data_IF_098552150128
#
_entry.id   IF_098552150128
#
_cell.length_a   1.000
_cell.length_b   1.000
_cell.length_c   1.000
_cell.angle_alpha   90.00
_cell.angle_beta   90.00
_cell.angle_gamma   90.00
#
_symmetry.space_group_name_H-M   'P 1'
#
loop_
_entity.id
_entity.type
_entity.pdbx_description
1 polymer ?
#
# COMPACT_ATOMS: atom_id res chain seq x y z
N UNK A 1 11.01 -2.66 -47.08
CA UNK A 1 9.56 -3.13 -46.60
C UNK A 1 9.67 -2.06 -45.24
N UNK A 2 9.10 -1.37 -45.59
CA UNK A 2 8.83 -0.39 -44.22
C UNK A 2 7.19 -0.76 -43.44
N UNK A 3 7.93 -0.69 -42.41
CA UNK A 3 6.73 -1.86 -41.07
C UNK A 3 5.76 -0.21 -40.90
N UNK A 4 4.69 0.27 -41.39
CA UNK A 4 3.95 0.60 -40.52
C UNK A 4 3.60 0.71 -39.26
N UNK A 5 4.69 1.18 -38.91
CA UNK A 5 4.42 1.38 -36.93
C UNK A 5 2.87 2.00 -36.76
N UNK A 6 1.88 1.13 -36.72
CA UNK A 6 0.82 1.69 -36.10
C UNK A 6 0.71 2.47 -34.55
N UNK A 7 0.28 3.55 -34.67
CA UNK A 7 0.30 4.47 -33.02
C UNK A 7 0.68 3.80 -32.39
N UNK A 8 1.31 3.69 -31.32
CA UNK A 8 1.10 3.28 -30.17
C UNK A 8 -0.27 3.27 -29.12
N UNK A 9 -0.30 2.03 -28.78
CA UNK A 9 -1.91 2.09 -27.98
C UNK A 9 -1.80 2.83 -26.90
N UNK A 10 -2.62 3.57 -26.32
CA UNK A 10 -2.97 4.92 -25.21
C UNK A 10 -3.35 4.19 -24.16
N UNK A 11 -2.64 4.33 -23.42
CA UNK A 11 -2.85 3.99 -21.75
C UNK A 11 -2.85 5.13 -20.70
N UNK A 12 -4.40 5.02 -20.07
CA UNK A 12 -4.80 6.21 -19.09
C UNK A 12 -4.36 5.16 -17.86
N UNK A 13 -3.71 5.71 -16.49
CA UNK A 13 -3.30 5.20 -15.70
C UNK A 13 -4.16 6.40 -14.52
N UNK A 14 -5.32 5.65 -13.64
CA UNK A 14 -5.84 6.52 -13.01
C UNK A 14 -5.79 6.41 -11.19
N UNK A 15 -5.46 7.45 -10.63
CA UNK A 15 -5.70 7.22 -9.10
C UNK A 15 -6.48 8.49 -8.46
N UNK A 16 -6.64 8.34 -7.32
CA UNK A 16 -7.85 9.40 -6.92
C UNK A 16 -7.20 10.74 -6.72
N UNK A 17 -5.62 10.91 -6.05
CA UNK A 17 -5.01 11.59 -5.70
C UNK A 17 -3.54 12.08 -6.36
N UNK A 18 -2.49 12.74 -6.67
CA UNK A 18 -1.83 12.79 -7.46
C UNK A 18 -0.66 12.21 -6.67
N UNK A 19 -0.82 12.49 -4.84
CA UNK A 19 0.31 11.53 -4.04
C UNK A 19 -0.17 10.24 -3.94
N UNK A 20 -0.72 9.65 -4.53
CA UNK A 20 -1.01 8.09 -5.12
C UNK A 20 -0.06 7.53 -6.10
N UNK A 21 -0.08 8.39 -6.76
CA UNK A 21 1.23 7.72 -8.29
C UNK A 21 2.57 7.21 -8.09
N UNK A 22 2.81 7.26 -6.61
CA UNK A 22 3.83 6.50 -5.95
C UNK A 22 3.26 5.16 -5.84
N UNK A 23 2.33 4.97 -5.87
CA UNK A 23 1.64 3.49 -6.04
C UNK A 23 2.23 2.71 -7.42
N UNK A 24 2.73 3.64 -8.63
CA UNK A 24 3.28 2.80 -9.76
C UNK A 24 4.18 3.45 -10.07
N UNK A 25 5.23 4.05 -9.31
CA UNK A 25 6.49 4.50 -9.98
C UNK A 25 7.49 3.57 -10.68
N UNK A 26 8.11 3.93 -11.59
CA UNK A 26 8.73 3.33 -12.53
C UNK A 26 7.82 2.28 -13.41
N UNK A 27 6.28 2.23 -13.37
CA UNK A 27 6.16 1.21 -13.67
C UNK A 27 5.42 1.69 -15.13
N UNK A 28 4.94 2.95 -15.57
CA UNK A 28 4.56 3.32 -16.71
C UNK A 28 5.03 4.06 -17.19
N UNK A 29 6.64 3.96 -17.04
CA UNK A 29 7.98 4.22 -17.77
C UNK A 29 7.95 3.14 -18.28
N UNK A 30 8.39 2.20 -17.83
CA UNK A 30 8.69 0.42 -18.48
C UNK A 30 7.62 0.36 -19.48
N UNK A 31 6.24 0.66 -19.50
CA UNK A 31 5.64 -0.08 -20.11
C UNK A 31 5.70 1.15 -21.14
N UNK A 32 5.84 2.21 -21.07
CA UNK A 32 5.80 3.41 -22.56
C UNK A 32 6.85 2.82 -23.24
N UNK A 33 8.35 2.67 -22.32
CA UNK A 33 9.35 1.97 -23.22
C UNK A 33 8.82 0.31 -23.61
N UNK A 34 8.15 -0.33 -23.84
CA UNK A 34 7.88 -0.96 -24.37
C UNK A 34 6.69 -1.17 -25.16
N UNK A 35 6.19 -0.02 -25.84
CA UNK A 35 5.35 0.56 -27.30
C UNK A 35 4.12 1.19 -26.85
N UNK A 36 3.94 1.78 -25.55
CA UNK A 36 2.73 1.99 -25.26
C UNK A 36 2.80 3.73 -25.08
N UNK A 37 1.56 4.00 -25.24
CA UNK A 37 1.60 5.65 -25.31
C UNK A 37 0.92 5.47 -23.47
N UNK A 38 1.34 5.82 -22.41
CA UNK A 38 1.17 6.15 -21.05
C UNK A 38 1.05 7.40 -21.04
N UNK A 39 -0.38 7.61 -20.15
CA UNK A 39 -0.26 8.68 -19.23
C UNK A 39 -1.29 8.72 -17.76
N UNK A 40 -0.89 9.30 -17.12
CA UNK A 40 -1.45 9.56 -15.98
C UNK A 40 -2.57 10.20 -15.11
N UNK A 41 -3.68 10.02 -14.82
CA UNK A 41 -4.65 10.65 -14.44
C UNK A 41 -4.93 10.80 -12.98
N UNK A 42 -5.29 12.26 -12.13
CA UNK A 42 -5.25 11.82 -11.34
C UNK A 42 -6.13 13.18 -10.63
N UNK A 43 -6.23 13.50 -9.61
CA UNK A 43 -6.96 14.64 -8.28
C UNK A 43 -5.54 15.29 -8.35
N UNK A 44 -5.92 16.63 -7.16
CA UNK A 44 -4.95 17.41 -6.85
C UNK A 44 -3.68 16.26 -5.79
N UNK A 45 -2.77 17.13 -5.25
CA UNK A 45 -2.05 18.15 -5.98
C UNK A 45 -1.69 18.64 -6.92
N UNK A 46 -1.33 19.59 -7.38
CA UNK A 46 -0.60 19.72 -8.84
C UNK A 46 1.07 19.58 -9.04
N UNK A 47 1.89 20.05 -7.73
CA UNK A 47 2.91 19.92 -7.29
C UNK A 47 3.52 18.54 -7.74
N UNK A 48 2.42 17.36 -6.95
CA UNK A 48 2.89 15.90 -7.03
C UNK A 48 2.71 15.40 -8.01
N UNK A 49 1.68 15.82 -8.59
CA UNK A 49 2.09 15.46 -10.47
C UNK A 49 2.78 15.94 -11.66
N UNK A 50 3.66 17.21 -10.93
CA UNK A 50 4.54 17.76 -11.51
C UNK A 50 5.89 17.28 -11.48
N UNK A 51 6.14 16.31 -10.24
CA UNK A 51 7.15 15.87 -9.70
C UNK A 51 6.88 14.39 -10.53
N UNK A 52 5.77 13.74 -10.35
CA UNK A 52 5.70 12.37 -11.14
C UNK A 52 6.08 12.69 -12.43
N UNK A 53 5.44 13.64 -13.41
CA UNK A 53 6.09 13.59 -14.61
C UNK A 53 7.49 13.96 -15.12
N UNK A 54 7.99 14.96 -14.12
CA UNK A 54 9.89 15.04 -14.23
C UNK A 54 10.06 13.77 -13.55
N UNK A 55 9.58 12.76 -12.97
CA UNK A 55 10.29 11.87 -12.47
C UNK A 55 10.64 10.51 -13.68
N UNK A 56 9.13 10.60 -14.30
CA UNK A 56 8.84 9.67 -14.56
C UNK A 56 8.85 10.11 -16.30
N UNK A 57 9.10 10.72 -16.38
CA UNK A 57 8.68 11.04 -18.27
C UNK A 57 7.15 11.15 -18.81
N UNK A 58 6.31 11.00 -17.92
CA UNK A 58 5.08 10.31 -18.30
C UNK A 58 4.21 11.46 -17.89
N UNK A 59 3.34 12.56 -19.16
CA UNK A 59 2.44 13.34 -18.61
C UNK A 59 1.31 12.62 -17.73
N UNK A 60 0.93 14.01 -17.20
CA UNK A 60 -0.15 13.72 -15.66
C UNK A 60 -1.06 14.52 -16.25
N UNK A 61 -2.16 14.13 -16.94
CA UNK A 61 -3.61 15.00 -16.60
C UNK A 61 -4.15 15.27 -15.28
N UNK A 62 -4.66 16.36 -14.89
CA UNK A 62 -5.12 16.75 -13.30
C UNK A 62 -6.53 16.49 -13.73
N UNK A 63 -7.65 16.15 -12.82
CA UNK A 63 -9.19 16.16 -12.81
C UNK A 63 -9.17 17.30 -11.67
N UNK A 64 -9.61 18.21 -11.78
CA UNK A 64 -9.80 19.06 -10.22
C UNK A 64 -10.76 18.47 -9.29
N UNK A 65 -11.87 17.99 -9.69
CA UNK A 65 -13.44 17.57 -8.51
C UNK A 65 -12.73 16.19 -8.53
N UNK A 66 -11.67 15.36 -8.73
CA UNK A 66 -11.37 13.94 -8.32
C UNK A 66 -11.01 14.23 -6.44
N UNK A 67 -11.62 14.01 -5.79
CA UNK A 67 -11.46 14.28 -4.79
C UNK A 67 -11.60 13.37 -3.56
N UNK A 68 -10.48 12.97 -2.79
CA UNK A 68 -11.08 11.63 -1.34
C UNK A 68 -11.85 11.96 -0.99
N UNK A 69 -12.55 12.68 -0.04
CA UNK A 69 -14.26 13.16 0.12
C UNK A 69 -15.35 12.38 -0.64
N UNK A 70 -15.80 11.82 -0.11
CA UNK A 70 -17.33 11.32 -1.13
C UNK A 70 -17.64 12.72 -0.81
N UNK A 71 -18.21 13.22 -2.38
CA UNK A 71 -18.84 14.80 -2.29
C UNK A 71 -19.50 14.60 -3.63
N UNK A 72 -21.15 14.07 -3.88
CA UNK A 72 -22.32 14.11 -4.80
C UNK A 72 -21.60 15.37 -5.81
N UNK A 73 -21.67 16.65 -6.00
CA UNK A 73 -21.18 17.00 -6.54
C UNK A 73 -19.69 17.19 -7.80
N UNK A 74 -18.81 17.17 -6.51
CA UNK A 74 -17.15 16.57 -6.98
C UNK A 74 -17.39 15.79 -8.01
N UNK A 75 -18.12 14.43 -7.61
CA UNK A 75 -17.83 12.94 -8.08
C UNK A 75 -18.52 13.21 -9.52
N UNK A 76 -19.48 14.05 -9.61
CA UNK A 76 -20.28 14.21 -10.87
C UNK A 76 -19.93 14.80 -11.41
N UNK A 77 -18.87 16.11 -11.19
CA UNK A 77 -18.16 17.00 -11.94
C UNK A 77 -17.07 15.97 -12.64
N UNK A 78 -15.97 15.47 -11.48
CA UNK A 78 -15.04 14.51 -12.36
C UNK A 78 -15.73 13.66 -13.17
N UNK A 79 -16.79 12.98 -12.88
CA UNK A 79 -17.30 11.95 -14.07
C UNK A 79 -17.10 12.93 -15.56
N UNK A 80 -18.07 13.69 -15.39
CA UNK A 80 -17.94 14.54 -16.71
C UNK A 80 -17.09 14.83 -17.37
N UNK A 81 -15.92 15.31 -16.45
CA UNK A 81 -14.36 15.80 -16.87
C UNK A 81 -13.15 14.34 -17.53
N UNK A 82 -13.81 13.44 -16.70
CA UNK A 82 -13.51 11.59 -17.02
C UNK A 82 -13.66 11.69 -18.47
N UNK A 83 -15.15 11.67 -18.72
CA UNK A 83 -16.38 11.30 -19.78
C UNK A 83 -15.47 12.40 -21.30
N UNK A 84 -15.56 13.19 -20.67
CA UNK A 84 -14.92 14.58 -21.75
C UNK A 84 -13.43 13.96 -22.43
N UNK A 85 -12.17 13.76 -21.06
CA UNK A 85 -11.30 13.13 -21.75
C UNK A 85 -10.90 11.94 -22.45
N UNK A 86 -11.89 10.96 -21.77
CA UNK A 86 -11.48 10.15 -22.78
C UNK A 86 -12.38 10.05 -24.15
N UNK A 87 -13.67 10.59 -24.42
CA UNK A 87 -14.20 11.35 -25.46
C UNK A 87 -13.07 11.55 -26.50
N UNK A 88 -12.37 12.58 -26.17
CA UNK A 88 -11.00 13.56 -26.64
C UNK A 88 -10.45 12.56 -26.98
N UNK A 89 -9.74 11.90 -26.17
CA UNK A 89 -8.03 11.08 -26.34
C UNK A 89 -8.41 9.73 -26.42
N UNK A 90 -9.30 9.20 -26.74
CA UNK A 90 -10.33 7.68 -27.15
C UNK A 90 -8.68 6.77 -26.63
N UNK A 91 -8.46 6.54 -25.28
CA UNK A 91 -7.35 5.77 -24.94
C UNK A 91 -7.67 3.94 -24.98
N UNK A 92 -7.11 3.05 -26.06
CA UNK A 92 -7.18 1.65 -25.46
C UNK A 92 -6.92 0.92 -24.28
N UNK A 93 -6.92 1.27 -23.51
CA UNK A 93 -7.01 1.09 -22.17
C UNK A 93 -6.88 1.83 -21.13
N UNK A 94 -8.37 1.92 -19.99
CA UNK A 94 -8.36 3.09 -18.68
C UNK A 94 -7.84 1.62 -17.52
N UNK A 95 -6.72 1.90 -17.10
CA UNK A 95 -7.00 1.33 -15.74
C UNK A 95 -6.58 2.06 -14.76
N UNK A 96 -7.88 1.73 -13.15
CA UNK A 96 -7.09 2.44 -12.25
C UNK A 96 -7.56 1.62 -11.26
N UNK A 97 -6.96 2.32 -10.03
CA UNK A 97 -6.29 1.52 -8.72
C UNK A 97 -7.18 1.73 -7.53
N UNK A 98 -7.26 3.27 -7.17
CA UNK A 98 -7.46 3.77 -5.60
C UNK A 98 -9.07 4.13 -6.48
N UNK A 99 -10.06 3.53 -4.95
CA UNK A 99 -11.76 3.04 -5.11
C UNK A 99 -12.40 4.42 -5.77
N UNK A 100 -12.15 5.59 -5.69
CA UNK A 100 -12.92 6.63 -6.14
C UNK A 100 -12.37 6.92 -7.61
N UNK A 101 -11.14 6.81 -7.90
CA UNK A 101 -11.16 6.91 -9.07
C UNK A 101 -11.58 5.43 -10.15
N UNK A 102 -11.68 4.46 -9.54
CA UNK A 102 -11.75 3.05 -10.13
C UNK A 102 -13.43 3.55 -10.36
N UNK A 103 -14.12 3.73 -9.39
CA UNK A 103 -15.59 4.06 -9.86
C UNK A 103 -15.72 4.89 -10.45
N UNK A 104 -15.06 6.24 -10.50
CA UNK A 104 -15.64 7.14 -11.37
C UNK A 104 -15.08 6.63 -12.75
N UNK A 105 -13.60 6.22 -13.09
CA UNK A 105 -13.07 5.71 -14.29
C UNK A 105 -13.66 4.97 -14.92
N UNK A 106 -14.07 3.99 -14.29
CA UNK A 106 -14.79 2.54 -14.44
C UNK A 106 -16.23 3.17 -15.64
N UNK A 107 -16.90 3.73 -14.26
CA UNK A 107 -18.02 4.16 -15.34
C UNK A 107 -17.90 5.58 -16.10
N UNK A 108 -17.06 6.35 -16.29
CA UNK A 108 -16.92 7.08 -17.03
C UNK A 108 -16.43 6.31 -18.34
N UNK A 109 -15.37 5.30 -18.24
CA UNK A 109 -14.66 4.47 -19.49
C UNK A 109 -15.72 3.14 -20.11
N UNK A 110 -16.55 3.21 -19.50
CA UNK A 110 -17.59 2.26 -19.88
C UNK A 110 -18.72 3.13 -21.00
N UNK A 111 -19.16 4.32 -20.48
CA UNK A 111 -19.78 5.27 -21.38
C UNK A 111 -19.58 5.40 -22.26
N UNK A 112 -18.04 5.80 -22.51
CA UNK A 112 -17.06 6.29 -23.85
C UNK A 112 -16.98 5.04 -24.17
N UNK A 113 -17.35 3.76 -23.96
CA UNK A 113 -16.96 2.34 -24.63
C UNK A 113 -15.74 2.23 -25.03
N UNK A 114 -14.59 2.48 -24.16
CA UNK A 114 -13.10 2.22 -23.80
C UNK A 114 -12.76 0.63 -23.98
N UNK A 115 -12.00 0.18 -25.02
CA UNK A 115 -12.25 -1.15 -25.09
C UNK A 115 -11.76 -1.88 -23.70
N UNK A 116 -10.48 -1.53 -23.32
CA UNK A 116 -10.48 -2.55 -22.19
C UNK A 116 -10.62 -1.67 -20.92
N UNK A 117 -11.03 -2.11 -19.64
CA UNK A 117 -11.64 -1.06 -18.54
C UNK A 117 -11.08 -1.73 -17.29
N UNK A 118 -9.89 -1.77 -16.99
CA UNK A 118 -8.97 -2.27 -15.85
C UNK A 118 -9.33 -1.81 -14.26
N UNK A 119 -9.72 -2.68 -13.66
CA UNK A 119 -10.03 -2.57 -12.17
C UNK A 119 -8.64 -3.19 -11.22
N UNK A 120 -7.53 -2.38 -10.84
CA UNK A 120 -6.68 -2.89 -9.70
C UNK A 120 -7.54 -3.04 -8.28
N UNK A 121 -7.55 -3.77 -7.63
CA UNK A 121 -8.55 -3.59 -6.22
C UNK A 121 -7.31 -3.74 -5.10
N UNK A 122 -6.95 -2.62 -4.55
CA UNK A 122 -5.89 -2.41 -3.74
C UNK A 122 -6.56 -2.20 -2.19
N UNK A 123 -7.31 -3.29 -1.94
CA UNK A 123 -7.69 -3.23 -0.57
C UNK A 123 -9.66 -2.66 -0.90
N UNK A 124 -10.31 -3.31 0.26
CA UNK A 124 -11.91 -3.34 0.44
C UNK A 124 -12.40 -2.00 1.83
N UNK A 125 -12.41 -1.01 1.43
CA UNK A 125 -13.00 -0.05 2.80
C UNK A 125 -14.48 -0.64 3.65
N UNK A 126 -15.08 -1.98 2.68
CA UNK A 126 -16.27 -2.39 3.68
C UNK A 126 -15.81 -3.38 4.74
N UNK A 127 -14.94 -4.04 4.51
CA UNK A 127 -14.13 -4.70 5.81
C UNK A 127 -14.13 -4.22 7.01
N UNK A 128 -14.37 -3.25 7.48
CA UNK A 128 -14.11 -2.36 8.47
C UNK A 128 -15.03 -1.88 8.83
N UNK A 129 -16.10 -1.42 7.64
CA UNK A 129 -17.28 -0.60 7.89
C UNK A 129 -18.77 -1.72 8.20
N UNK A 130 -20.06 -0.81 8.55
CA UNK A 130 -21.21 -1.90 8.87
C UNK A 130 -22.37 -1.21 8.27
N UNK A 131 -22.92 -1.58 9.11
CA UNK A 131 -24.37 -1.11 8.42
C UNK A 131 -24.54 -0.37 6.97
N UNK A 132 -25.06 0.58 6.69
CA UNK A 132 -25.55 1.26 5.98
C UNK A 132 -24.48 1.60 5.01
N UNK A 133 -23.25 2.21 5.74
CA UNK A 133 -22.10 2.54 5.08
C UNK A 133 -21.15 1.22 4.33
N UNK A 134 -21.60 -0.16 5.20
CA UNK A 134 -20.77 -1.33 4.26
C UNK A 134 -21.67 -1.44 3.03
N UNK A 135 -22.62 -1.52 2.73
CA UNK A 135 -24.05 -1.77 2.24
C UNK A 135 -23.36 -0.98 1.32
N UNK A 136 -23.56 0.97 1.32
CA UNK A 136 -23.33 1.32 0.57
C UNK A 136 -21.73 0.67 -0.59
N UNK A 137 -20.64 1.10 0.77
CA UNK A 137 -19.08 0.76 -0.71
C UNK A 137 -19.30 -0.87 -0.95
N UNK A 138 -19.75 -2.28 -0.52
CA UNK A 138 -19.95 -2.77 -1.58
C UNK A 138 -20.90 -2.69 -2.53
N UNK A 139 -21.92 -1.96 -3.05
CA UNK A 139 -22.26 -1.61 -4.04
C UNK A 139 -21.50 -0.61 -4.46
N UNK A 140 -21.33 0.34 -4.54
CA UNK A 140 -19.63 1.05 -5.13
C UNK A 140 -18.84 0.16 -5.68
N UNK A 141 -18.24 -1.24 -5.41
CA UNK A 141 -17.22 -1.46 -5.68
C UNK A 141 -17.92 -2.89 -6.49
N UNK A 142 -19.19 -3.00 -6.73
CA UNK A 142 -19.84 -3.83 -7.45
C UNK A 142 -20.54 -3.46 -9.09
N UNK A 143 -20.52 -2.23 -8.81
CA UNK A 143 -20.92 -0.83 -9.99
C UNK A 143 -19.16 -1.06 -10.58
N UNK A 144 -18.39 -0.66 -9.92
CA UNK A 144 -16.54 -0.32 -10.36
C UNK A 144 -16.57 -2.25 -11.59
N UNK A 145 -16.74 -3.29 -10.24
CA UNK A 145 -16.35 -4.15 -11.16
C UNK A 145 -17.21 -4.42 -12.37
N UNK A 146 -18.76 -4.46 -12.44
CA UNK A 146 -19.69 -4.23 -13.77
C UNK A 146 -19.25 -4.05 -14.73
N UNK A 147 -18.36 -2.88 -14.55
CA UNK A 147 -18.49 -1.38 -15.58
C UNK A 147 -16.94 -2.23 -15.95
N UNK A 148 -15.99 -2.64 -14.98
CA UNK A 148 -14.67 -2.97 -15.68
C UNK A 148 -14.94 -4.23 -16.57
N UNK A 149 -13.66 -4.24 -17.67
CA UNK A 149 -13.57 -5.56 -18.16
C UNK A 149 -12.96 -6.61 -18.02
N UNK A 150 -11.39 -6.16 -17.25
CA UNK A 150 -10.89 -7.05 -16.26
C UNK A 150 -11.02 -6.61 -14.76
N UNK A 151 -11.38 -7.49 -13.93
CA UNK A 151 -10.57 -7.21 -12.27
C UNK A 151 -9.32 -8.03 -11.54
N UNK A 152 -8.56 -7.20 -11.53
CA UNK A 152 -7.18 -7.56 -10.92
C UNK A 152 -7.18 -7.16 -9.56
N UNK A 153 -7.04 -7.92 -8.61
CA UNK A 153 -7.47 -8.22 -7.05
C UNK A 153 -5.49 -8.13 -6.85
N UNK A 154 -5.67 -7.12 -5.96
CA UNK A 154 -4.12 -7.21 -5.60
C UNK A 154 -3.27 -8.33 -4.70
N UNK A 155 -4.32 -9.32 -4.22
CA UNK A 155 -3.49 -10.15 -3.28
C UNK A 155 -4.80 -11.42 -3.58
N UNK A 156 -4.18 -12.68 -3.27
CA UNK A 156 -5.09 -13.62 -3.07
C UNK A 156 -6.27 -13.50 -1.76
N UNK A 157 -5.93 -12.96 -0.58
CA UNK A 157 -7.32 -12.74 0.13
C UNK A 157 -8.09 -11.54 -0.45
N UNK A 158 -7.73 -10.18 -1.07
CA UNK A 158 -8.62 -9.42 -1.74
C UNK A 158 -9.15 -10.37 -2.42
N UNK A 159 -8.91 -11.48 -3.61
CA UNK A 159 -9.49 -12.16 -4.46
C UNK A 159 -10.62 -13.04 -3.91
N UNK A 160 -10.24 -13.52 -3.09
CA UNK A 160 -11.10 -14.45 -1.97
C UNK A 160 -12.38 -13.57 -1.45
N UNK A 161 -12.33 -12.57 -0.69
CA UNK A 161 -12.89 -11.49 -0.24
C UNK A 161 -13.96 -11.09 -1.31
N UNK A 162 -13.65 -11.03 -2.59
CA UNK A 162 -14.53 -10.32 -3.50
C UNK A 162 -15.31 -11.30 -3.82
N UNK A 163 -15.14 -12.57 -4.09
CA UNK A 163 -15.92 -13.63 -4.34
C UNK A 163 -17.10 -14.23 -3.33
N UNK A 164 -16.07 -14.37 -1.88
CA UNK A 164 -17.31 -14.50 -0.81
C UNK A 164 -18.45 -13.58 -0.50
N UNK A 165 -18.08 -12.23 -0.46
CA UNK A 165 -18.94 -11.28 -0.57
C UNK A 165 -19.75 -10.99 -1.50
N UNK A 166 -19.74 -11.38 -3.02
CA UNK A 166 -20.77 -11.58 -3.82
C UNK A 166 -20.33 -10.37 -4.74
N UNK A 167 -19.17 -9.93 -4.23
CA UNK A 167 -19.09 -8.77 -5.22
C UNK A 167 -19.09 -8.55 -6.90
N UNK A 168 -18.22 -9.44 -7.16
CA UNK A 168 -18.18 -9.78 -8.35
C UNK A 168 -17.68 -11.44 -8.53
N UNK A 169 -18.56 -12.14 -10.04
CA UNK A 169 -18.23 -13.52 -10.37
C UNK A 169 -17.67 -13.57 -11.91
N UNK A 170 -16.21 -12.37 -12.12
CA UNK A 170 -15.61 -12.11 -13.34
C UNK A 170 -14.42 -13.07 -12.88
N UNK A 171 -13.60 -13.82 -13.79
CA UNK A 171 -12.70 -14.43 -13.35
C UNK A 171 -11.75 -13.28 -13.17
N UNK A 172 -10.88 -13.78 -12.32
CA UNK A 172 -9.63 -12.88 -11.62
C UNK A 172 -8.53 -13.50 -11.77
N UNK A 173 -7.08 -12.52 -11.74
CA UNK A 173 -6.11 -13.23 -11.62
C UNK A 173 -5.21 -12.55 -10.74
N UNK A 174 -4.42 -12.96 -9.90
CA UNK A 174 -3.80 -11.88 -9.27
C UNK A 174 -2.34 -11.80 -10.15
N UNK A 175 -1.89 -11.00 -10.22
CA UNK A 175 -0.44 -10.80 -10.85
C UNK A 175 0.74 -11.32 -10.21
N UNK A 176 1.33 -11.88 -10.79
CA UNK A 176 2.48 -12.70 -9.76
C UNK A 176 2.30 -13.08 -8.96
N UNK A 177 2.80 -12.37 -7.51
CA UNK A 177 2.43 -13.06 -6.12
C UNK A 177 1.70 -11.69 -5.66
N UNK A 178 0.94 -11.02 -6.10
CA UNK A 178 0.77 -10.11 -5.57
C UNK A 178 1.40 -8.66 -5.69
N UNK A 179 0.48 -7.77 -4.47
CA UNK A 179 0.95 -6.07 -4.64
C UNK A 179 1.09 -5.72 -6.36
N UNK A 180 1.29 -4.07 -6.88
CA UNK A 180 0.39 -3.52 -7.55
C UNK A 180 1.85 -3.00 -8.67
N UNK A 181 2.76 -3.40 -7.79
CA UNK A 181 4.43 -2.76 -7.96
C UNK A 181 5.44 -3.34 -7.18
N UNK A 182 5.70 -4.16 -6.63
CA UNK A 182 6.29 -4.97 -6.44
C UNK A 182 7.38 -3.64 -5.37
N UNK A 183 8.59 -4.25 -5.10
CA UNK A 183 9.65 -3.15 -4.46
C UNK A 183 10.67 -2.91 -5.37
N UNK A 184 11.44 -1.77 -5.16
CA UNK A 184 12.78 -1.52 -6.14
C UNK A 184 14.04 -1.76 -4.74
N UNK A 185 14.48 -3.03 -4.75
CA UNK A 185 15.78 -3.28 -4.27
C UNK A 185 17.19 -2.93 -4.62
N UNK A 186 16.90 -1.83 -5.05
CA UNK A 186 18.20 -0.97 -5.59
C UNK A 186 17.98 0.22 -4.65
N UNK A 187 16.88 0.69 -3.84
CA UNK A 187 16.45 1.85 -3.41
C UNK A 187 16.61 1.14 -1.72
N UNK A 188 15.60 -0.05 -1.97
CA UNK A 188 15.46 -0.74 -0.31
C UNK A 188 16.85 -1.25 0.14
N UNK A 189 17.84 -1.48 0.10
CA UNK A 189 19.38 -1.59 0.30
C UNK A 189 19.95 -0.94 1.03
N UNK A 190 20.61 -1.65 2.49
CA UNK A 190 21.48 -1.60 3.62
C UNK A 190 22.77 -0.64 2.90
N UNK A 191 22.81 0.63 2.53
CA UNK A 191 23.76 1.04 1.99
C UNK A 191 24.40 1.97 3.23
N UNK A 192 25.75 2.05 2.76
CA UNK A 192 26.67 2.67 4.20
C UNK A 192 25.85 4.30 4.81
N UNK A 193 25.35 4.76 3.95
CA UNK A 193 24.95 5.68 4.36
C UNK A 193 23.42 5.66 5.30
N UNK A 194 22.70 4.46 4.60
CA UNK A 194 21.24 4.09 5.47
C UNK A 194 21.92 3.63 7.02
N UNK A 195 22.88 2.84 6.72
CA UNK A 195 23.48 2.04 8.07
C UNK A 195 24.17 3.22 9.28
N UNK A 196 25.41 4.19 8.72
CA UNK A 196 25.80 5.07 9.44
C UNK A 196 23.99 6.38 9.94
N UNK A 197 23.04 6.26 9.06
CA UNK A 197 22.22 7.32 9.98
C UNK A 197 21.61 6.47 10.59
N UNK A 198 21.14 4.66 10.05
CA UNK A 198 20.52 4.14 11.26
C UNK A 198 21.48 3.84 12.93
N UNK A 199 22.53 3.74 12.42
CA UNK A 199 23.58 4.13 13.94
C UNK A 199 23.45 5.15 14.82
N UNK A 200 22.91 6.35 14.34
CA UNK A 200 22.49 7.63 15.15
C UNK A 200 21.60 7.66 15.50
N UNK A 201 20.28 7.29 14.84
CA UNK A 201 19.12 7.05 15.22
C UNK A 201 18.93 5.71 16.61
N UNK A 202 20.01 4.62 16.24
CA UNK A 202 20.26 3.63 17.73
C UNK A 202 20.94 4.77 19.09
N UNK A 203 22.18 5.45 18.58
CA UNK A 203 22.58 6.53 19.71
C UNK A 203 21.65 6.91 20.51
N UNK A 204 20.62 8.19 19.63
CA UNK A 204 19.67 8.77 19.93
C UNK A 204 18.75 8.04 20.66
N UNK A 205 18.32 7.12 20.55
CA UNK A 205 16.77 6.83 21.06
C UNK A 205 17.62 6.00 22.20
N UNK A 206 18.63 5.18 22.31
CA UNK A 206 19.41 4.51 23.51
C UNK A 206 18.46 3.04 23.50
N UNK A 207 18.55 2.29 24.15
CA UNK A 207 18.01 0.39 24.95
C UNK A 207 18.65 0.11 23.49
N UNK A 208 18.43 -1.63 23.90
CA UNK A 208 18.89 -2.48 23.28
C UNK A 208 17.76 -3.46 22.22
N UNK A 209 16.85 -3.04 22.51
CA UNK A 209 16.05 -3.53 21.11
C UNK A 209 14.89 -2.40 21.15
N UNK A 210 14.60 -2.69 19.76
CA UNK A 210 13.45 -1.79 18.97
C UNK A 210 12.21 -2.26 18.69
N UNK A 211 11.40 -1.76 18.97
CA UNK A 211 10.30 -2.18 17.95
C UNK A 211 9.89 -0.84 16.83
N UNK A 212 9.50 -1.26 15.88
CA UNK A 212 9.19 -0.22 14.84
C UNK A 212 7.64 -0.02 14.28
N UNK A 213 6.89 0.92 13.95
CA UNK A 213 5.87 0.94 13.49
C UNK A 213 5.91 2.02 12.16
N UNK A 214 5.78 1.71 10.72
CA UNK A 214 5.39 2.80 9.67
C UNK A 214 4.55 2.89 9.45
N UNK A 215 3.54 3.64 8.99
CA UNK A 215 2.54 4.20 8.48
C UNK A 215 1.70 5.42 9.10
N UNK A 216 0.32 5.54 8.86
CA UNK A 216 0.03 6.75 9.23
C UNK A 216 -0.89 5.89 10.83
N UNK A 217 -0.61 7.11 11.87
CA UNK A 217 -0.84 6.73 13.21
C UNK A 217 -2.44 7.19 13.40
N UNK A 218 -3.19 5.82 13.45
CA UNK A 218 -4.61 5.77 13.36
C UNK A 218 -5.32 4.68 14.11
N UNK A 219 -6.69 4.35 14.17
CA UNK A 219 -7.19 3.80 14.93
C UNK A 219 -7.16 2.19 14.05
N UNK A 220 -7.29 2.87 12.72
CA UNK A 220 -7.32 1.41 11.94
C UNK A 220 -6.33 0.63 11.68
N UNK A 221 -5.02 1.09 12.27
CA UNK A 221 -3.43 0.82 12.16
C UNK A 221 -3.15 -0.48 13.20
N UNK A 222 -4.12 -0.61 14.22
CA UNK A 222 -3.83 -1.03 15.58
C UNK A 222 -3.35 -0.19 16.70
N UNK A 223 -2.63 0.84 16.24
CA UNK A 223 -2.09 1.65 17.13
C UNK A 223 -2.46 1.67 18.88
N UNK A 224 -3.92 1.13 19.17
CA UNK A 224 -3.88 1.15 20.76
C UNK A 224 -3.72 0.05 21.09
N UNK A 225 -3.56 -0.79 20.15
CA UNK A 225 -3.25 -2.45 20.61
C UNK A 225 -1.54 -2.54 20.64
N UNK A 226 -1.38 -1.68 19.84
CA UNK A 226 0.42 -1.57 19.43
C UNK A 226 1.14 -0.65 20.73
N UNK A 227 0.13 0.49 21.35
CA UNK A 227 0.52 0.60 22.73
C UNK A 227 0.63 -0.05 24.26
N UNK A 228 -0.94 -0.39 24.04
CA UNK A 228 -1.05 -1.03 25.12
C UNK A 228 -0.23 -2.29 25.16
N UNK A 229 0.44 -3.03 24.55
CA UNK A 229 1.22 -4.45 24.23
C UNK A 229 2.25 -3.81 24.72
N UNK A 230 3.16 -2.41 24.03
CA UNK A 230 4.31 -2.22 24.40
C UNK A 230 4.37 -1.46 25.83
N UNK A 231 3.29 -1.11 26.07
CA UNK A 231 3.39 -0.56 27.64
C UNK A 231 3.74 -1.62 28.43
N UNK A 232 3.58 -2.75 28.28
CA UNK A 232 3.55 -3.97 29.04
C UNK A 232 4.75 -4.55 29.26
N UNK A 233 5.46 -4.90 27.58
CA UNK A 233 6.81 -5.24 27.24
C UNK A 233 7.57 -4.38 28.36
N UNK A 234 7.62 -2.67 28.08
CA UNK A 234 8.46 -2.02 28.33
C UNK A 234 8.41 -1.92 30.18
N UNK A 235 7.36 -2.20 30.80
CA UNK A 235 7.25 -2.44 31.97
C UNK A 235 8.09 -3.58 32.93
N UNK A 236 8.28 -4.62 31.77
CA UNK A 236 9.18 -5.81 32.43
C UNK A 236 10.51 -5.54 31.42
N UNK A 237 10.50 -4.87 30.88
CA UNK A 237 12.07 -4.91 29.81
C UNK A 237 12.07 -3.46 29.69
N UNK A 238 12.70 -2.85 30.72
CA UNK A 238 12.84 -1.12 30.75
C UNK A 238 13.77 -0.42 29.31
N UNK A 239 14.74 -1.34 29.06
CA UNK A 239 15.35 -1.08 27.93
C UNK A 239 14.99 -1.05 26.63
N UNK A 240 13.55 -1.26 26.44
CA UNK A 240 12.92 -1.33 25.20
C UNK A 240 12.21 -0.38 24.67
N UNK A 241 12.43 0.21 23.60
CA UNK A 241 11.78 1.66 22.37
C UNK A 241 11.00 1.21 21.61
N UNK A 242 9.51 1.88 21.28
CA UNK A 242 8.70 1.80 20.29
C UNK A 242 9.35 3.08 19.50
N UNK A 243 9.48 3.20 18.11
CA UNK A 243 9.70 3.83 16.83
C UNK A 243 8.07 3.95 16.06
N UNK A 244 7.58 5.15 16.39
CA UNK A 244 6.25 5.44 15.32
C UNK A 244 6.59 6.30 14.85
N UNK A 245 6.82 6.02 13.11
CA UNK A 245 6.91 6.41 12.36
C UNK A 245 5.71 6.82 11.16
N UNK A 246 5.38 8.13 10.93
CA UNK A 246 4.07 9.02 10.22
C UNK A 246 3.19 9.75 11.29
N UNK A 247 2.62 9.59 10.71
CA UNK A 247 1.83 11.15 10.88
C UNK A 247 0.45 10.77 11.54
N UNK A 248 0.05 11.37 12.45
CA UNK A 248 -1.75 11.33 13.35
C UNK A 248 -2.05 11.96 11.72
N UNK A 249 -3.70 11.27 12.02
CA UNK A 249 -4.74 11.70 10.60
C UNK A 249 -6.03 11.66 11.95
N UNK A 250 -6.17 13.35 13.01
CA UNK A 250 -6.82 13.22 14.05
C UNK A 250 -8.51 13.27 13.27
N UNK A 251 -8.84 13.80 12.18
CA UNK A 251 -9.77 14.29 11.71
C UNK A 251 -10.61 13.04 10.44
N UNK A 252 -9.97 11.70 10.36
CA UNK A 252 -10.13 10.71 9.56
C UNK A 252 -10.67 10.15 10.64
N UNK A 253 -9.68 9.13 11.43
CA UNK A 253 -9.80 8.00 12.44
C UNK A 253 -8.73 8.39 13.81
N UNK A 254 -9.49 8.89 14.23
CA UNK A 254 -8.51 9.67 15.92
C UNK A 254 -8.38 8.46 16.70
N UNK A 255 -6.79 8.70 17.43
CA UNK A 255 -6.64 7.56 18.45
C UNK A 255 -7.72 7.75 19.63
N UNK A 256 -7.76 6.87 20.73
CA UNK A 256 -8.48 7.38 21.59
C UNK A 256 -7.95 7.92 22.63
N UNK A 257 -7.93 8.82 23.48
CA UNK A 257 -7.78 9.55 24.59
C UNK A 257 -6.60 9.57 25.40
N UNK A 258 -6.99 8.21 25.95
CA UNK A 258 -5.92 7.32 26.89
C UNK A 258 -4.71 7.11 25.85
N UNK A 259 -4.98 6.54 24.75
CA UNK A 259 -3.28 5.96 23.71
C UNK A 259 -3.05 7.13 23.06
N UNK A 260 -3.18 7.84 23.08
CA UNK A 260 -2.70 9.35 22.80
C UNK A 260 -2.21 10.07 24.19
N UNK A 261 -2.78 9.74 25.10
CA UNK A 261 -1.99 10.30 26.57
C UNK A 261 -0.18 9.25 27.07
N UNK A 262 -0.85 7.91 26.40
CA UNK A 262 0.54 7.44 26.93
C UNK A 262 1.44 6.97 26.03
N UNK A 263 1.07 7.87 24.43
CA UNK A 263 2.78 8.23 23.84
C UNK A 263 3.09 9.40 24.26
N UNK A 264 2.07 10.11 24.80
CA UNK A 264 2.74 11.61 25.18
C UNK A 264 3.56 11.25 26.37
N UNK A 265 3.20 10.29 27.40
CA UNK A 265 3.61 10.31 28.47
C UNK A 265 5.22 9.52 28.99
N UNK A 266 5.23 8.59 27.93
CA UNK A 266 6.09 7.54 27.86
C UNK A 266 7.06 7.73 26.96
N UNK A 267 8.81 8.17 27.56
CA UNK A 267 9.60 8.76 26.97
C UNK A 267 10.03 7.36 25.95
N UNK A 268 9.72 6.33 26.51
CA UNK A 268 10.13 5.29 25.30
C UNK A 268 9.03 4.97 23.82
N UNK A 269 8.50 5.62 24.20
CA UNK A 269 7.60 5.72 22.46
C UNK A 269 8.26 7.01 21.74
N UNK A 270 8.74 7.14 21.04
CA UNK A 270 9.16 8.32 19.81
C UNK A 270 8.36 8.19 19.11
N UNK A 271 7.60 9.08 18.81
CA UNK A 271 7.19 10.03 17.45
C UNK A 271 8.50 10.22 16.97
N UNK A 272 8.14 9.59 15.88
CA UNK A 272 9.24 10.05 14.61
C UNK A 272 8.94 11.20 13.90
N UNK A 273 7.49 11.65 13.87
CA UNK A 273 6.62 12.18 12.20
C UNK A 273 7.07 11.29 11.44
N UNK A 274 6.84 12.52 10.04
CA UNK A 274 6.96 12.00 8.22
C UNK A 274 8.49 12.00 8.68
N UNK A 275 8.75 10.61 7.61
CA UNK A 275 10.23 10.35 7.10
C UNK A 275 9.85 10.33 5.87
N UNK A 276 10.87 11.30 4.84
CA UNK A 276 11.05 11.05 3.80
C UNK A 276 11.73 9.88 3.00
N UNK A 277 12.59 9.25 4.23
CA UNK A 277 13.46 7.99 4.11
C UNK A 277 12.97 7.54 5.21
N UNK A 278 12.25 6.46 5.20
CA UNK A 278 12.04 5.18 6.46
C UNK A 278 12.71 3.78 6.70
N UNK A 279 13.80 3.91 5.50
CA UNK A 279 14.96 2.75 5.58
C UNK A 279 15.80 2.77 6.68
N UNK A 280 16.70 3.79 7.13
CA UNK A 280 17.08 3.91 7.96
C UNK A 280 16.35 3.59 9.42
N UNK A 281 15.48 3.60 9.83
CA UNK A 281 14.51 3.26 10.80
C UNK A 281 14.12 2.08 10.34
N UNK A 282 13.64 1.52 9.79
CA UNK A 282 14.19 0.05 9.63
C UNK A 282 15.30 -0.60 10.22
N UNK A 283 16.87 -0.23 9.58
CA UNK A 283 17.70 -0.60 9.95
C UNK A 283 17.89 -0.55 11.12
N UNK A 284 17.44 0.82 11.86
CA UNK A 284 17.63 1.12 14.01
C UNK A 284 16.76 -0.10 14.53
N UNK A 285 15.56 -0.60 13.88
CA UNK A 285 14.89 -1.49 15.04
C UNK A 285 15.10 -3.45 14.33
N UNK A 286 14.66 -3.88 15.35
CA UNK A 286 14.78 -5.36 15.69
C UNK A 286 13.60 -5.97 14.89
N UNK A 287 12.12 -5.47 15.50
CA UNK A 287 10.92 -5.76 14.88
C UNK A 287 10.37 -5.17 14.64
N UNK A 288 9.84 -5.32 13.40
CA UNK A 288 8.41 -4.54 12.57
C UNK A 288 7.16 -4.80 13.25
N UNK A 289 6.48 -3.73 14.11
CA UNK A 289 5.00 -4.77 14.17
C UNK A 289 3.69 -3.60 14.24
N UNK A 290 3.53 -4.24 13.06
CA UNK A 290 1.87 -3.66 12.41
C UNK A 290 0.66 -4.54 12.21
N UNK A 291 -0.28 -4.04 13.64
CA UNK A 291 -0.99 -4.84 13.84
C UNK A 291 -2.36 -4.53 12.99
N UNK A 292 -2.23 -4.08 11.85
CA UNK A 292 -3.41 -3.03 11.14
C UNK A 292 -4.50 -3.95 10.82
N UNK A 293 -6.03 -3.41 10.92
CA UNK A 293 -7.11 -4.22 10.52
C UNK A 293 -7.67 -4.44 9.66
N UNK A 294 -7.05 -3.66 8.49
CA UNK A 294 -7.22 -3.89 6.97
C UNK A 294 -6.64 -3.02 6.04
N UNK A 295 -6.03 -4.08 5.31
CA UNK A 295 -4.74 -3.77 4.30
C UNK A 295 -5.20 -4.46 2.98
N UNK A 296 -4.66 -3.95 1.73
CA UNK A 296 -5.37 -4.38 0.27
C UNK A 296 -3.61 -5.24 0.45
N UNK A 297 -2.53 -5.01 0.05
CA UNK A 297 -0.84 -5.40 0.16
C UNK A 297 -0.06 -4.33 0.83
N UNK A 298 0.29 -4.55 1.95
CA UNK A 298 0.92 -2.96 2.90
C UNK A 298 2.52 -3.58 2.67
N UNK A 299 2.55 -2.33 1.72
CA UNK A 299 4.04 -2.29 1.05
C UNK A 299 5.19 -1.95 2.09
N UNK A 300 4.81 -1.80 3.19
CA UNK A 300 5.69 -0.94 4.48
C UNK A 300 5.99 -2.75 5.19
N UNK A 301 5.37 -3.70 5.27
CA UNK A 301 5.58 -4.97 5.44
C UNK A 301 6.81 -5.85 4.02
N UNK A 302 6.45 -5.37 2.90
CA UNK A 302 7.35 -5.48 2.41
C UNK A 302 8.93 -4.71 1.92
N UNK A 303 9.12 -3.42 2.63
CA UNK A 303 9.62 -2.73 2.97
C UNK A 303 10.29 -3.18 4.28
N UNK A 304 9.89 -3.56 4.85
CA UNK A 304 10.28 -4.42 6.23
C UNK A 304 11.29 -5.54 5.90
N UNK A 305 10.44 -6.28 5.32
CA UNK A 305 11.61 -7.48 4.45
C UNK A 305 12.50 -7.44 3.82
N UNK A 306 12.55 -6.26 2.88
CA UNK A 306 13.55 -5.73 2.42
C UNK A 306 14.88 -5.83 2.72
N UNK A 307 14.53 -4.67 3.62
CA UNK A 307 15.31 -4.24 5.07
C UNK A 307 15.79 -5.21 5.46
N UNK A 308 15.47 -6.78 5.73
CA UNK A 308 15.78 -7.56 6.74
C UNK A 308 15.17 -7.78 8.06
N UNK A 309 13.90 -7.37 8.52
CA UNK A 309 13.71 -6.87 9.50
C UNK A 309 12.58 -7.79 10.05
N UNK A 310 12.52 -8.85 10.78
CA UNK A 310 11.43 -9.40 10.61
C UNK A 310 10.22 -9.03 11.44
N UNK A 311 8.95 -9.49 11.24
CA UNK A 311 7.80 -8.74 11.40
C UNK A 311 6.60 -9.22 12.25
N UNK A 312 6.05 -9.08 13.05
CA UNK A 312 4.51 -9.24 13.33
C UNK A 312 3.51 -8.44 12.80
N UNK A 313 2.60 -9.26 12.20
CA UNK A 313 1.83 -8.55 11.84
C UNK A 313 0.34 -9.39 11.78
N UNK A 314 -0.88 -8.75 11.83
CA UNK A 314 -2.09 -9.19 11.72
C UNK A 314 -2.62 -10.58 10.62
N UNK A 315 -3.24 -11.26 10.80
CA UNK A 315 -3.99 -12.36 9.82
C UNK A 315 -4.65 -11.16 8.85
N UNK A 316 -4.65 -10.53 8.10
CA UNK A 316 -5.60 -9.77 7.14
C UNK A 316 -4.78 -9.72 5.74
N UNK A 317 -5.66 -9.42 4.95
CA UNK A 317 -5.14 -9.54 3.44
C UNK A 317 -3.79 -8.65 2.73
N UNK A 318 -3.46 -9.60 2.36
CA UNK A 318 -1.54 -8.95 2.05
C UNK A 318 -0.73 -9.01 2.93
N UNK A 319 -1.40 -8.80 4.49
CA UNK A 319 0.21 -9.30 5.33
C UNK A 319 0.29 -10.56 5.57
N UNK A 320 -0.90 -11.49 5.92
CA UNK A 320 -0.36 -12.85 5.44
C UNK A 320 0.16 -13.46 4.26
N UNK A 321 0.14 -12.65 3.14
CA UNK A 321 0.54 -13.26 1.80
C UNK A 321 2.02 -13.06 2.07
N UNK A 322 2.51 -12.15 2.76
CA UNK A 322 4.09 -11.61 2.43
C UNK A 322 4.71 -12.15 3.83
N UNK A 323 4.12 -12.60 4.99
CA UNK A 323 4.63 -13.00 6.12
C UNK A 323 4.75 -14.70 5.75
N UNK A 324 5.34 -15.11 6.21
CA UNK A 324 5.43 -16.71 6.45
C UNK A 324 5.80 -17.12 7.40
N UNK A 325 4.45 -17.86 8.66
CA UNK A 325 4.95 -17.65 9.82
C UNK A 325 6.30 -18.64 10.08
N UNK A 326 6.54 -17.93 11.18
CA UNK A 326 7.94 -18.79 11.42
C UNK A 326 9.41 -18.57 10.64
N UNK A 327 9.43 -18.29 9.51
CA UNK A 327 10.34 -17.74 8.39
C UNK A 327 10.80 -16.53 8.41
N UNK A 328 10.22 -15.59 7.80
CA UNK A 328 10.53 -13.58 8.12
C UNK A 328 9.32 -12.77 9.02
N UNK A 329 8.69 -13.60 9.78
CA UNK A 329 7.64 -12.74 10.56
C UNK A 329 6.88 -13.93 11.34
N UNK A 330 5.70 -13.30 11.79
CA UNK A 330 4.78 -14.23 12.94
C UNK A 330 3.41 -13.33 12.52
N UNK A 331 1.83 -14.30 12.51
CA UNK A 331 1.00 -13.80 11.91
C UNK A 331 -0.10 -13.59 13.60
N UNK A 332 -0.74 -12.88 13.80
CA UNK A 332 -1.49 -12.35 14.95
C UNK A 332 -2.86 -12.39 14.39
N UNK A 333 -4.05 -13.19 15.80
CA UNK A 333 -5.20 -12.43 15.15
C UNK A 333 -5.08 -11.21 15.32
N UNK A 334 -6.63 -10.26 14.77
CA UNK A 334 -6.81 -8.88 14.69
C UNK A 334 -7.21 -8.35 15.77
N UNK A 335 -6.76 -6.93 16.23
CA UNK A 335 -7.32 -6.75 17.77
C UNK A 335 -6.92 -7.69 19.19
N UNK A 336 -6.15 -7.91 18.90
CA UNK A 336 -5.47 -8.79 19.59
C UNK A 336 -4.29 -8.22 20.33
N UNK A 337 -4.73 -7.67 21.49
CA UNK A 337 -3.12 -6.93 22.60
C UNK A 337 -2.40 -8.20 22.92
N UNK A 338 -3.26 -8.94 23.35
CA UNK A 338 -2.41 -10.20 23.92
C UNK A 338 -1.33 -11.04 23.06
N UNK A 339 -1.95 -11.32 22.18
CA UNK A 339 -1.10 -12.15 20.86
C UNK A 339 -0.35 -10.90 20.72
N UNK A 340 -0.29 -9.83 20.32
CA UNK A 340 0.87 -8.94 19.81
C UNK A 340 2.06 -8.74 21.43
N UNK A 341 1.72 -8.59 22.32
CA UNK A 341 2.19 -8.62 23.88
C UNK A 341 3.35 -9.40 23.61
N UNK A 342 2.57 -11.07 23.77
CA UNK A 342 3.50 -12.55 23.41
C UNK A 342 4.69 -12.38 22.37
N UNK A 343 3.85 -12.15 21.32
CA UNK A 343 4.76 -12.00 20.33
C UNK A 343 6.36 -10.99 19.67
N UNK A 344 5.70 -9.70 20.62
CA UNK A 344 6.87 -8.66 20.82
C UNK A 344 8.27 -8.99 22.31
N UNK A 345 7.29 -9.90 23.27
CA UNK A 345 7.99 -10.42 24.34
C UNK A 345 8.92 -11.36 23.53
N UNK A 346 8.06 -12.91 23.19
CA UNK A 346 9.10 -13.26 22.20
C UNK A 346 10.23 -13.34 21.74
N UNK A 347 10.06 -12.17 20.58
CA UNK A 347 11.01 -11.50 19.35
C UNK A 347 12.32 -11.07 20.35
N UNK A 348 12.00 -10.36 21.56
CA UNK A 348 13.42 -10.15 22.40
C UNK A 348 13.81 -10.78 23.33
N UNK A 349 13.16 -11.97 23.74
CA UNK A 349 13.72 -13.01 24.66
C UNK A 349 14.37 -14.10 23.55
N UNK A 350 13.83 -14.22 22.47
CA UNK A 350 14.49 -15.62 21.40
C UNK A 350 15.17 -14.42 20.28
N UNK A 351 16.28 -14.21 20.96
CA UNK A 351 17.78 -13.10 19.82
C UNK A 351 17.83 -14.37 18.64
N UNK A 352 18.15 -15.53 18.83
CA UNK A 352 18.93 -16.23 18.16
C UNK A 352 17.42 -16.55 16.52
N UNK A 353 16.16 -16.70 17.32
CA UNK A 353 15.53 -17.27 16.25
C UNK A 353 14.76 -16.15 15.44
N UNK A 354 15.45 -15.14 16.02
CA UNK A 354 14.76 -13.50 15.22
C UNK A 354 16.04 -13.17 14.24
N UNK A 355 17.11 -13.52 14.80
CA UNK A 355 18.06 -13.40 14.10
C UNK A 355 18.23 -14.38 12.61
N UNK A 356 17.24 -15.63 12.87
CA UNK A 356 17.44 -16.82 11.43
C UNK A 356 16.51 -16.17 10.85
N UNK A 357 15.25 -15.49 11.95
CA UNK A 357 14.12 -15.19 10.81
C UNK A 357 14.50 -14.14 10.35
N UNK A 358 15.46 -12.63 10.49
CA UNK A 358 16.03 -11.29 9.67
C UNK A 358 16.87 -12.28 8.79
N UNK A 359 17.74 -13.39 8.93
CA UNK A 359 18.09 -13.44 7.42
C UNK A 359 17.56 -14.06 6.47
N UNK A 360 16.05 -14.52 6.31
CA UNK A 360 15.38 -15.03 5.55
C UNK A 360 14.44 -13.65 5.19
N UNK A 361 14.03 -12.94 5.68
CA UNK A 361 13.51 -11.99 5.26
C UNK A 361 13.97 -11.12 3.70
N UNK A 362 14.85 -10.60 3.76
CA UNK A 362 15.27 -9.99 2.25
C UNK A 362 15.46 -11.13 1.32
N UNK A 363 15.86 -12.52 1.10
CA UNK A 363 15.62 -13.57 0.05
C UNK A 363 14.28 -14.01 -0.21
N UNK A 364 13.47 -13.67 1.09
CA UNK A 364 12.02 -14.00 0.53
C UNK A 364 11.41 -13.23 -0.27
N UNK A 365 11.98 -11.79 0.30
CA UNK A 365 10.85 -10.17 -0.94
C UNK A 365 11.82 -10.36 -2.16
N UNK A 366 13.27 -10.83 -2.16
CA UNK A 366 13.81 -10.31 -3.36
C UNK A 366 13.27 -11.83 -4.26
N UNK A 367 12.63 -12.74 -3.82
CA UNK A 367 12.12 -13.96 -4.75
C UNK A 367 10.58 -13.89 -5.18
N UNK A 368 10.12 -13.00 -4.55
CA UNK A 368 8.79 -12.73 -4.75
C UNK A 368 7.99 -10.99 -5.19
N UNK A 369 8.75 -10.35 -4.66
CA UNK A 369 8.32 -9.16 -5.16
C UNK A 369 9.13 -7.72 -5.51
N UNK A 370 9.92 -8.60 -6.21
CA UNK A 370 10.63 -7.71 -7.25
C UNK A 370 10.08 -6.68 -8.31
N UNK A 371 10.35 -5.51 -8.20
CA UNK A 371 9.12 -4.43 -8.99
C UNK A 371 9.49 -4.83 -10.63
N UNK A 372 10.69 -5.11 -10.96
CA UNK A 372 10.57 -5.66 -12.27
C UNK A 372 9.52 -6.78 -13.08
N UNK A 373 9.71 -7.97 -12.32
CA UNK A 373 8.79 -9.24 -12.38
C UNK A 373 7.27 -8.47 -12.41
N UNK A 374 6.82 -7.77 -11.25
CA UNK A 374 5.38 -7.54 -11.39
C UNK A 374 5.59 -6.57 -12.39
N UNK A 375 6.53 -5.27 -13.02
CA UNK A 375 5.76 -4.94 -14.60
C UNK A 375 5.73 -5.49 -15.31
N UNK A 376 6.75 -6.87 -15.95
CA UNK A 376 6.75 -7.55 -16.43
C UNK A 376 5.27 -8.26 -16.49
N UNK A 377 4.86 -8.76 -15.53
CA UNK A 377 3.41 -9.33 -15.40
C UNK A 377 2.24 -8.73 -15.62
N UNK A 378 2.14 -6.80 -15.57
CA UNK A 378 1.90 -6.38 -16.09
C UNK A 378 1.71 -5.73 -17.41
N UNK A 379 2.66 -5.51 -17.90
CA UNK A 379 2.97 -5.35 -19.53
C UNK A 379 2.46 -6.79 -20.55
N UNK A 380 2.71 -8.13 -19.93
CA UNK A 380 2.15 -9.29 -20.38
C UNK A 380 0.25 -9.65 -20.17
N UNK A 381 0.11 -8.64 -19.22
CA UNK A 381 -1.92 -8.62 -18.87
C UNK A 381 -2.14 -7.85 -19.93
N UNK A 382 -1.00 -6.70 -20.19
CA UNK A 382 -1.89 -5.52 -21.24
C UNK A 382 -1.40 -6.01 -23.08
N UNK A 383 -0.36 -6.63 -23.30
CA UNK A 383 0.06 -7.75 -24.49
C UNK A 383 -1.38 -8.81 -24.59
N UNK A 384 -2.20 -9.40 -23.70
CA UNK A 384 -2.98 -10.28 -24.02
C UNK A 384 -4.47 -9.83 -23.47
N UNK A 385 -4.61 -8.74 -24.00
CA UNK A 385 -5.68 -8.02 -24.43
C UNK A 385 -6.29 -7.82 -25.73
#
# INVERSE_FOLDING_TARGET
>A
MLLNKEAPLTIFRLVTSAGSLGLVNGQLRYVAEHGYDCCAVSGEPKESAKEFTEREGIPTVLIPHLVRPISIGNDLRALKELIRLFRKEKPYIVHANTPKASLLGMVAAWICRVPHRIYSVTGLRFETSTGFMRWLLKTMERITCACATKVVPEGQGVKKTLYREHITSKPMAVLHNGNINGIDLKHFDRTSEVVDEANKIREEIGGSFAYLFVGRIVRDKGITELIDAFERVHAEHPETRLLLVGTQEPELDPLPDRTRRLIAENDAIIEAGWQDDVRPWFVASDLFAFPSYREGFPNVVIQAGAMGIPSVVTDINGSNEIIIEGKNGTIIPTRDTDALYRKMTEALEQRDRLAEMAAQCRPLIVSRYRQEDVWQATLEMYNSL
#
